data_IF_128121936150
#
_entry.id   IF_128121936150
#
_cell.length_a   1.000
_cell.length_b   1.000
_cell.length_c   1.000
_cell.angle_alpha   90.00
_cell.angle_beta   90.00
_cell.angle_gamma   90.00
#
_symmetry.space_group_name_H-M   'P 1'
#
loop_
_entity.id
_entity.type
_entity.pdbx_description
1 polymer ?
#
# COMPACT_ATOMS: atom_id res chain seq x y z
N UNK A 1 -3.15 0.05 7.40
CA UNK A 1 -2.19 -0.84 6.64
C UNK A 1 -0.55 -0.60 6.95
N UNK A 2 0.05 -0.88 7.84
CA UNK A 2 1.54 -1.02 7.85
C UNK A 2 2.03 -2.20 7.45
N UNK A 3 3.01 -1.61 6.69
CA UNK A 3 4.47 -2.25 6.07
C UNK A 3 5.76 -1.60 6.85
N UNK A 4 6.72 -2.11 7.69
CA UNK A 4 7.61 -1.95 8.19
C UNK A 4 9.16 -2.88 7.64
N UNK A 5 10.26 -2.27 7.29
CA UNK A 5 11.43 -2.48 6.98
C UNK A 5 12.46 -2.65 7.91
N UNK A 6 13.25 -3.60 8.31
CA UNK A 6 14.32 -3.82 9.60
C UNK A 6 15.48 -4.29 8.40
N UNK A 7 16.84 -4.44 9.49
CA UNK A 7 17.79 -5.28 8.32
C UNK A 7 17.79 -6.52 8.23
N UNK A 8 16.85 -6.73 8.84
CA UNK A 8 16.62 -8.59 8.32
C UNK A 8 15.57 -8.84 7.92
N UNK A 9 14.03 -8.56 7.80
CA UNK A 9 13.01 -8.85 7.37
C UNK A 9 12.51 -7.33 6.73
N UNK A 10 11.10 -8.20 6.28
CA UNK A 10 9.94 -7.03 6.42
C UNK A 10 8.74 -7.35 6.41
N UNK A 11 8.18 -6.78 7.47
CA UNK A 11 6.91 -7.19 8.03
C UNK A 11 5.80 -6.33 7.91
N UNK A 12 4.62 -7.14 7.73
CA UNK A 12 3.47 -6.74 7.32
C UNK A 12 2.27 -6.95 8.67
N UNK A 13 1.38 -5.91 8.74
CA UNK A 13 0.34 -5.76 9.38
C UNK A 13 0.42 -5.40 10.67
N UNK A 14 -0.04 -6.70 11.70
CA UNK A 14 0.52 -6.72 13.48
C UNK A 14 1.77 -6.36 13.83
N UNK A 15 2.54 -7.19 13.11
CA UNK A 15 3.95 -6.96 13.56
C UNK A 15 4.44 -5.86 12.72
N UNK A 16 4.37 -5.33 12.15
CA UNK A 16 4.88 -3.74 11.38
C UNK A 16 3.81 -2.97 12.29
N UNK A 17 2.60 -3.00 12.97
CA UNK A 17 2.42 -1.56 13.89
C UNK A 17 2.59 -2.17 14.76
N UNK A 18 3.07 -2.86 15.50
CA UNK A 18 3.46 -3.07 17.13
C UNK A 18 5.09 -2.77 17.08
N UNK A 19 6.00 -2.41 16.01
CA UNK A 19 7.00 -1.50 16.38
C UNK A 19 7.10 -0.33 15.95
N UNK A 20 5.80 0.27 15.30
CA UNK A 20 6.18 1.77 14.58
C UNK A 20 7.24 2.62 16.25
N UNK A 21 6.96 2.50 16.85
CA UNK A 21 7.41 3.49 18.06
C UNK A 21 8.64 2.94 17.80
N UNK A 22 9.30 1.88 17.54
CA UNK A 22 10.72 1.90 17.92
C UNK A 22 11.59 2.12 16.48
N UNK A 23 10.94 1.94 15.28
CA UNK A 23 11.54 1.79 14.28
C UNK A 23 10.16 2.97 12.96
N UNK A 24 9.78 4.31 13.26
CA UNK A 24 9.20 4.94 12.84
C UNK A 24 9.55 5.24 11.38
N UNK A 25 10.89 5.88 11.16
CA UNK A 25 11.06 5.87 10.11
C UNK A 25 10.91 4.91 8.94
N UNK A 26 11.46 3.94 9.25
CA UNK A 26 11.50 2.47 8.17
C UNK A 26 10.03 1.94 8.12
N UNK A 27 8.60 2.64 9.02
CA UNK A 27 7.87 2.08 9.16
C UNK A 27 6.50 2.54 8.76
N UNK A 28 6.09 2.29 7.11
CA UNK A 28 5.13 2.56 6.42
C UNK A 28 3.55 3.03 6.79
N UNK A 29 3.06 3.35 6.81
CA UNK A 29 1.68 3.70 6.73
C UNK A 29 0.77 4.92 5.91
N UNK A 30 -0.52 4.55 5.09
CA UNK A 30 -0.99 5.74 5.00
C UNK A 30 -0.79 5.58 3.40
N UNK A 31 0.16 4.53 2.82
CA UNK A 31 0.08 4.34 1.41
C UNK A 31 -1.05 4.82 0.65
N UNK A 32 -2.38 4.19 1.20
CA UNK A 32 -3.05 4.79 0.16
C UNK A 32 -3.51 6.48 0.05
N UNK A 33 -3.25 7.16 0.90
CA UNK A 33 -2.95 8.80 1.00
C UNK A 33 -1.78 9.03 -0.47
N UNK A 34 -0.94 8.14 -0.96
CA UNK A 34 -0.29 9.20 -1.89
C UNK A 34 -0.41 8.45 -3.39
N UNK A 35 -1.01 6.94 -3.04
CA UNK A 35 -1.53 6.25 -4.70
C UNK A 35 -1.84 6.85 -5.46
N UNK A 36 -1.46 6.69 -6.95
CA UNK A 36 -2.00 7.25 -8.45
C UNK A 36 -1.95 9.13 -7.91
N UNK A 37 -1.06 9.33 -6.89
CA UNK A 37 -1.12 10.96 -6.65
C UNK A 37 0.87 11.53 -7.17
N UNK A 38 0.51 12.70 -7.58
CA UNK A 38 1.91 13.54 -7.84
C UNK A 38 2.56 14.03 -6.62
N UNK A 39 3.65 13.86 -6.76
CA UNK A 39 4.63 14.34 -5.40
C UNK A 39 4.42 15.38 -4.74
N UNK A 40 4.16 16.78 -6.02
CA UNK A 40 3.65 18.03 -5.82
C UNK A 40 2.18 17.99 -5.28
N UNK A 41 1.17 17.16 -5.53
CA UNK A 41 0.16 17.31 -5.07
C UNK A 41 -0.01 17.92 -3.77
N UNK A 42 -0.94 19.15 -3.39
CA UNK A 42 -0.83 19.50 -1.95
C UNK A 42 -1.32 18.80 -1.03
N UNK A 43 -2.20 18.20 -1.05
CA UNK A 43 -2.32 17.02 -0.28
C UNK A 43 -1.46 16.11 0.07
N UNK A 44 -0.39 15.72 -0.77
CA UNK A 44 0.92 14.59 -0.27
C UNK A 44 1.77 15.96 0.34
N UNK A 45 1.83 16.73 0.10
CA UNK A 45 2.58 17.94 0.82
C UNK A 45 2.68 18.28 1.96
N UNK A 46 0.88 18.41 1.79
CA UNK A 46 0.84 18.45 3.46
C UNK A 46 0.63 17.70 4.34
N UNK A 47 0.21 16.25 4.04
CA UNK A 47 0.45 14.64 4.13
C UNK A 47 1.59 14.64 5.42
N UNK A 48 2.69 14.65 3.78
CA UNK A 48 4.46 14.59 4.21
C UNK A 48 4.57 15.34 5.76
N UNK A 49 3.95 16.01 5.94
CA UNK A 49 4.38 16.76 7.27
C UNK A 49 4.57 16.04 8.80
N UNK A 50 3.69 14.90 8.53
CA UNK A 50 2.75 14.64 9.54
C UNK A 50 3.58 12.77 9.55
N UNK A 51 4.24 12.22 8.98
CA UNK A 51 4.78 11.04 8.17
C UNK A 51 6.39 11.29 9.33
N UNK A 52 6.37 9.90 9.67
CA UNK A 52 7.76 9.94 10.08
C UNK A 52 8.73 9.39 8.66
N UNK A 53 8.22 8.62 7.61
CA UNK A 53 8.82 8.07 7.02
C UNK A 53 9.14 8.73 5.97
N UNK A 54 9.89 9.22 4.92
CA UNK A 54 10.52 9.89 4.22
C UNK A 54 9.97 9.74 2.20
N UNK A 55 9.10 10.74 2.34
CA UNK A 55 8.77 10.55 0.69
C UNK A 55 9.37 11.69 -0.11
N UNK A 56 9.93 11.11 -1.55
CA UNK A 56 10.66 11.74 -2.37
C UNK A 56 10.07 12.31 -3.79
N UNK A 57 10.54 13.04 -4.53
CA UNK A 57 10.14 12.86 -6.02
C UNK A 57 10.70 11.84 -6.58
N UNK A 58 9.85 10.96 -7.06
CA UNK A 58 10.49 9.92 -8.06
C UNK A 58 10.19 10.30 -9.43
N UNK A 59 10.76 9.39 -10.59
CA UNK A 59 10.31 9.77 -11.99
C UNK A 59 9.17 10.30 -12.63
N UNK A 60 8.73 11.06 -13.45
CA UNK A 60 7.50 11.71 -13.95
C UNK A 60 6.55 12.20 -12.67
N UNK A 61 7.51 12.64 -11.13
CA UNK A 61 7.10 13.45 -10.51
C UNK A 61 6.17 12.57 -9.54
N UNK A 62 6.44 11.36 -9.45
CA UNK A 62 5.77 9.87 -8.55
C UNK A 62 6.11 10.46 -7.13
N UNK A 63 5.70 10.43 -6.30
CA UNK A 63 6.06 10.18 -5.00
C UNK A 63 6.70 8.72 -4.50
N UNK A 64 7.89 9.00 -4.05
CA UNK A 64 8.16 7.36 -3.31
C UNK A 64 8.86 7.37 -2.06
N UNK A 65 8.59 6.46 -1.39
CA UNK A 65 8.77 6.29 -0.10
C UNK A 65 10.29 5.37 -0.19
N UNK A 66 10.77 6.64 0.72
CA UNK A 66 12.23 6.25 1.17
C UNK A 66 12.67 5.31 2.43
N UNK A 67 12.75 4.51 2.60
CA UNK A 67 13.27 3.75 3.82
C UNK A 67 14.42 2.99 3.79
N UNK A 68 15.43 2.49 4.86
CA UNK A 68 16.51 1.67 5.07
C UNK A 68 16.17 -0.10 5.15
N UNK A 69 16.44 -0.54 4.37
CA UNK A 69 15.97 -1.82 4.14
C UNK A 69 17.53 -2.96 4.02
N UNK A 70 17.29 -3.65 4.84
CA UNK A 70 19.12 -4.31 4.48
C UNK A 70 20.47 -3.59 4.63
N UNK A 71 20.55 -3.00 5.39
CA UNK A 71 21.55 -1.73 5.30
C UNK A 71 21.65 -0.91 4.52
N UNK A 72 20.75 -1.30 3.34
CA UNK A 72 20.96 -0.24 2.47
C UNK A 72 19.73 0.73 1.92
N UNK A 73 19.73 2.18 1.50
CA UNK A 73 18.32 2.78 1.31
C UNK A 73 17.72 2.14 0.02
N UNK A 74 16.13 2.21 0.32
CA UNK A 74 15.52 1.68 -0.56
C UNK A 74 14.37 2.20 -1.09
N UNK A 75 13.75 2.75 -2.13
CA UNK A 75 12.36 3.58 -2.89
C UNK A 75 11.33 2.36 -3.06
N UNK A 76 10.91 2.64 -2.91
CA UNK A 76 9.23 1.97 -3.32
C UNK A 76 8.35 3.22 -3.37
N UNK A 77 7.30 2.72 -4.80
CA UNK A 77 6.01 3.53 -5.16
C UNK A 77 5.23 3.00 -4.31
N UNK A 78 3.86 3.99 -4.07
CA UNK A 78 2.90 3.19 -3.52
C UNK A 78 2.19 2.03 -3.21
N UNK A 79 2.32 2.13 -4.87
CA UNK A 79 1.56 0.44 -5.51
C UNK A 79 2.21 -0.49 -4.72
N UNK A 80 3.44 -0.72 -4.44
CA UNK A 80 4.26 -1.94 -4.04
C UNK A 80 4.08 -1.69 -2.95
N UNK A 81 4.15 -0.77 -1.94
CA UNK A 81 3.74 -1.43 -0.33
C UNK A 81 2.32 -1.40 -0.26
N UNK A 82 1.40 -1.11 -1.31
CA UNK A 82 -0.04 -1.89 -0.73
C UNK A 82 0.16 -2.68 -1.46
N UNK A 83 0.85 -3.66 -2.81
CA UNK A 83 0.83 -4.79 -2.76
C UNK A 83 1.01 -5.45 -1.88
N UNK A 84 2.55 -5.49 -1.06
CA UNK A 84 2.91 -5.84 0.06
C UNK A 84 1.72 -6.39 1.39
N UNK A 85 0.81 -5.31 1.38
CA UNK A 85 -0.82 -5.49 2.32
C UNK A 85 -1.21 -6.51 1.73
N UNK A 86 -1.43 -6.38 0.09
CA UNK A 86 -2.46 -7.25 -0.22
C UNK A 86 -1.68 -8.61 -0.46
N UNK A 87 -0.92 -8.74 -0.25
CA UNK A 87 0.29 -10.18 -0.39
C UNK A 87 -0.07 -10.94 0.76
N UNK A 88 0.35 -9.88 1.94
CA UNK A 88 -0.16 -10.46 3.12
C UNK A 88 -2.05 -11.18 3.16
N UNK A 89 -2.75 -10.16 2.67
CA UNK A 89 -4.07 -10.86 2.88
C UNK A 89 -4.78 -11.67 1.62
N UNK A 90 -4.22 -11.91 0.48
CA UNK A 90 -3.91 -13.17 -0.32
C UNK A 90 -3.27 -14.53 0.83
N UNK A 91 -2.13 -14.55 1.24
CA UNK A 91 -1.29 -15.74 2.26
C UNK A 91 -2.51 -15.72 3.21
N UNK A 92 -3.06 -14.83 3.88
CA UNK A 92 -4.26 -15.22 5.46
C UNK A 92 -5.54 -15.89 4.35
N UNK A 93 -5.95 -15.60 3.41
CA UNK A 93 -6.99 -16.08 2.83
C UNK A 93 -6.64 -17.54 2.27
N UNK A 94 -5.84 -17.69 1.88
CA UNK A 94 -5.12 -19.20 1.59
C UNK A 94 -4.93 -20.03 2.75
N UNK A 95 -4.13 -19.69 3.86
CA UNK A 95 -3.97 -20.21 4.90
C UNK A 95 -5.41 -21.03 5.37
N UNK A 96 -6.51 -19.65 5.05
CA UNK A 96 -7.78 -20.21 5.84
C UNK A 96 -8.49 -20.86 4.67
N UNK A 97 -8.83 -20.89 3.52
CA UNK A 97 -9.13 -21.72 2.40
C UNK A 97 -8.74 -23.22 2.33
N UNK A 98 -7.04 -23.01 2.17
CA UNK A 98 -6.31 -24.26 1.94
C UNK A 98 -5.84 -24.23 0.80
N UNK A 99 -6.14 -23.39 -0.16
CA UNK A 99 -5.44 -23.37 -1.63
C UNK A 99 -5.09 -22.14 -1.91
N UNK A 100 -4.06 -21.87 -3.27
CA UNK A 100 -4.45 -21.00 -3.88
C UNK A 100 -5.22 -19.65 -4.41
N UNK A 101 -5.15 -18.48 -3.99
CA UNK A 101 -6.03 -17.67 -4.20
C UNK A 101 -5.30 -16.87 -5.39
N UNK A 102 -6.05 -16.62 -6.71
CA UNK A 102 -5.77 -15.91 -8.01
C UNK A 102 -6.52 -14.85 -7.95
N UNK A 103 -7.68 -14.77 -7.66
CA UNK A 103 -8.91 -13.87 -8.85
C UNK A 103 -9.08 -12.70 -7.08
N UNK A 104 -9.30 -11.65 -7.57
CA UNK A 104 -9.74 -10.71 -6.20
C UNK A 104 -10.57 -9.62 -7.26
N UNK A 105 -11.41 -9.04 -6.25
CA UNK A 105 -12.24 -7.91 -5.77
C UNK A 105 -11.76 -6.87 -5.11
N UNK A 106 -11.25 -5.58 -5.50
CA UNK A 106 -10.59 -4.79 -4.40
C UNK A 106 -11.76 -3.50 -4.64
N UNK A 107 -11.90 -3.18 -3.33
CA UNK A 107 -12.47 -1.81 -2.98
C UNK A 107 -11.76 -0.86 -2.96
N UNK A 108 -11.96 0.32 -3.44
CA UNK A 108 -11.80 2.33 -3.68
C UNK A 108 -12.41 3.05 -2.81
N UNK A 109 -12.23 4.32 -2.40
CA UNK A 109 -13.19 5.23 -1.95
C UNK A 109 -13.35 6.12 -3.51
N UNK A 110 -15.23 6.12 -3.02
CA UNK A 110 -15.76 6.29 -4.03
C UNK A 110 -15.29 7.75 -5.08
N UNK A 111 -14.56 8.67 -4.65
CA UNK A 111 -13.92 9.30 -5.23
C UNK A 111 -12.39 9.71 -5.34
N UNK A 112 -11.79 8.28 -5.67
CA UNK A 112 -10.72 7.54 -6.47
C UNK A 112 -10.94 8.23 -7.52
N UNK A 113 -9.97 9.10 -8.14
CA UNK A 113 -10.01 9.25 -9.58
C UNK A 113 -9.32 8.02 -10.38
N UNK A 114 -9.46 7.85 -11.67
CA UNK A 114 -8.90 6.98 -12.57
C UNK A 114 -7.77 6.24 -12.28
N UNK A 115 -6.62 7.13 -11.93
CA UNK A 115 -5.06 6.65 -11.85
C UNK A 115 -4.79 6.44 -10.63
N UNK A 116 -5.61 6.76 -9.88
CA UNK A 116 -5.93 6.01 -8.12
C UNK A 116 -6.48 5.01 -8.21
N UNK A 117 -7.21 4.50 -9.19
CA UNK A 117 -7.68 3.31 -9.70
C UNK A 117 -6.99 2.64 -10.47
N UNK A 118 -6.78 2.70 -10.84
CA UNK A 118 -5.20 1.84 -12.21
C UNK A 118 -4.45 1.61 -11.04
N UNK A 119 -3.72 2.66 -10.79
CA UNK A 119 -2.34 2.09 -9.26
C UNK A 119 -3.00 1.35 -8.42
N UNK A 120 -4.18 1.43 -7.72
CA UNK A 120 -4.36 0.39 -6.91
C UNK A 120 -4.88 -0.88 -7.30
N UNK A 121 -5.06 -1.11 -8.80
CA UNK A 121 -4.97 -2.47 -9.85
C UNK A 121 -3.55 -2.84 -9.88
N UNK A 122 -3.23 -2.18 -9.85
CA UNK A 122 -1.44 -2.11 -10.49
C UNK A 122 -0.52 -2.99 -9.28
N UNK A 123 -1.44 -2.47 -8.22
CA UNK A 123 -0.62 -2.63 -6.88
C UNK A 123 -1.67 -4.78 -6.64
N UNK A 124 -2.50 -4.92 -6.96
CA UNK A 124 -2.86 -6.14 -6.98
C UNK A 124 -2.43 -7.11 -8.03
N UNK A 125 -1.85 -6.46 -9.29
CA UNK A 125 -1.31 -7.55 -10.41
C UNK A 125 0.23 -7.82 -9.63
N UNK A 126 1.18 -6.39 -8.86
CA UNK A 126 1.64 -6.76 -8.13
C UNK A 126 2.29 -7.92 -7.13
N UNK A 127 0.50 -7.95 -6.42
CA UNK A 127 0.61 -9.16 -5.27
C UNK A 127 0.44 -10.48 -6.09
N UNK A 128 -0.25 -10.59 -7.50
CA UNK A 128 0.15 -11.62 -8.24
C UNK A 128 -1.56 -11.69 -8.41
N UNK A 129 -2.59 -11.03 -8.22
CA UNK A 129 -3.96 -11.46 -8.27
C UNK A 129 -4.68 -10.69 -9.25
N UNK A 130 -5.34 -11.41 -10.06
CA UNK A 130 -5.79 -10.96 -11.25
C UNK A 130 -7.20 -10.16 -10.62
N UNK A 131 -6.97 -8.90 -10.86
CA UNK A 131 -8.49 -7.81 -10.24
C UNK A 131 -9.23 -8.01 -11.02
N UNK A 132 -10.31 -9.01 -11.10
CA UNK A 132 -11.80 -8.92 -11.68
C UNK A 132 -12.58 -7.97 -11.50
N UNK A 133 -12.67 -6.75 -10.69
CA UNK A 133 -13.13 -5.61 -10.58
C UNK A 133 -12.32 -4.59 -9.56
N UNK A 134 -12.47 -3.34 -9.79
CA UNK A 134 -12.37 -2.23 -8.80
C UNK A 134 -13.66 -1.58 -8.61
N UNK A 135 -14.19 -2.02 -7.53
CA UNK A 135 -15.62 -1.61 -6.78
C UNK A 135 -15.40 -0.04 -5.69
N UNK A 136 -16.36 0.63 -5.72
CA UNK A 136 -16.67 1.74 -5.07
C UNK A 136 -16.80 0.81 -3.19
N UNK A 137 -16.54 1.13 -2.12
CA UNK A 137 -16.50 0.89 -0.88
C UNK A 137 -17.66 1.50 -0.25
N UNK A 138 -18.58 2.06 -0.79
CA UNK A 138 -20.01 2.46 -0.53
C UNK A 138 -21.05 1.27 -1.29
N UNK A 139 -20.45 1.00 -2.34
CA UNK A 139 -21.67 0.12 -3.22
C UNK A 139 -20.66 -1.28 -2.35
N UNK A 140 -19.68 -1.57 -2.02
CA UNK A 140 -19.72 -2.86 -1.70
C UNK A 140 -20.59 -2.84 -0.19
N UNK A 141 -20.36 -1.89 0.62
CA UNK A 141 -21.09 -1.79 1.54
C UNK A 141 -22.59 -2.23 1.18
N UNK A 142 -23.00 -1.57 0.48
CA UNK A 142 -24.81 -2.00 -0.37
C UNK A 142 -25.43 -3.21 -0.95
N UNK A 143 -24.21 -3.45 -1.16
CA UNK A 143 -24.38 -5.64 -1.26
C UNK A 143 -24.47 -5.92 -0.62
N UNK A 144 -24.08 -5.85 0.44
CA UNK A 144 -23.37 -6.37 2.03
C UNK A 144 -24.91 -6.78 2.23
N UNK A 145 -26.00 -5.76 2.38
CA UNK A 145 -26.80 -5.31 3.01
C UNK A 145 -27.94 -5.87 2.05
#
# INVERSE_FOLDING_TARGET
SYVAFTDTERLVGDAAKNQVARNPENTVFDAKRLIGRKFDDPAVQSDMKHWPFTVKAGPAGKPLIEVSYQGSKKTFHPEEISAMVLMKMKEIAEAFIGKDVKEAVITVPAYFNDSQRQATKDAGTIAGLNVLRIINEPTAAAIAY
#
